data_IF_873045160279
#
_entry.id   IF_873045160279
#
_cell.length_a   1.000
_cell.length_b   1.000
_cell.length_c   1.000
_cell.angle_alpha   90.00
_cell.angle_beta   90.00
_cell.angle_gamma   90.00
#
_symmetry.space_group_name_H-M   'P 1'
#
loop_
_entity.id
_entity.type
_entity.pdbx_description
1 polymer ?
#
# COMPACT_ATOMS: atom_id res chain seq x y z
N UNK A 1 -7.65 -2.46 -6.27
CA UNK A 1 -7.91 -0.83 -5.93
C UNK A 1 -7.08 -0.20 -6.97
N UNK A 2 -7.24 0.77 -8.17
CA UNK A 2 -6.69 1.40 -8.95
C UNK A 2 -6.92 2.72 -9.16
N UNK A 3 -5.64 3.28 -8.87
CA UNK A 3 -5.35 4.47 -9.08
C UNK A 3 -4.56 5.36 -10.22
N UNK A 4 -5.50 5.92 -10.95
CA UNK A 4 -4.50 6.37 -12.32
C UNK A 4 -4.73 4.92 -13.67
N UNK A 5 -6.26 5.21 -14.11
CA UNK A 5 -6.60 4.52 -15.44
C UNK A 5 -5.57 3.80 -16.28
N UNK A 6 -5.44 4.98 -16.99
CA UNK A 6 -4.71 5.37 -18.36
C UNK A 6 -2.91 5.10 -17.64
N UNK A 7 -2.06 4.41 -18.63
CA UNK A 7 -0.63 4.89 -19.15
C UNK A 7 -0.39 6.44 -19.44
N UNK A 8 -1.33 6.94 -20.88
CA UNK A 8 -1.24 7.90 -20.93
C UNK A 8 -1.46 9.03 -20.94
N UNK A 9 -2.78 8.92 -19.88
CA UNK A 9 -3.04 10.05 -18.56
C UNK A 9 -2.08 10.54 -18.05
N UNK A 10 -1.10 11.46 -18.12
CA UNK A 10 -0.32 12.40 -17.77
C UNK A 10 -0.98 13.42 -17.08
N UNK A 11 -2.14 13.53 -16.91
CA UNK A 11 -2.36 14.48 -15.77
C UNK A 11 -3.00 14.35 -14.91
N UNK A 12 -3.06 12.60 -14.12
CA UNK A 12 -3.22 12.15 -12.84
C UNK A 12 -1.51 12.57 -12.05
N UNK A 13 -0.83 13.09 -12.38
CA UNK A 13 0.50 13.34 -11.57
C UNK A 13 -0.04 14.08 -10.67
N UNK A 14 -1.20 14.95 -11.27
CA UNK A 14 -1.83 15.91 -9.95
C UNK A 14 -3.06 15.36 -8.81
N UNK A 15 -3.01 14.25 -9.19
CA UNK A 15 -3.73 13.20 -7.90
C UNK A 15 -3.25 12.96 -6.98
N UNK A 16 -4.16 13.27 -5.59
CA UNK A 16 -3.70 12.97 -4.60
C UNK A 16 -4.42 12.07 -3.82
N UNK A 17 -3.93 11.21 -3.21
CA UNK A 17 -4.77 10.14 -2.27
C UNK A 17 -3.80 9.82 -0.51
N UNK A 18 -5.02 10.02 -0.04
CA UNK A 18 -4.54 9.38 1.28
C UNK A 18 -5.68 7.87 1.45
N UNK A 19 -4.71 6.97 1.49
CA UNK A 19 -5.00 5.13 2.11
C UNK A 19 -5.01 4.84 3.20
N UNK A 20 -6.31 5.41 4.54
CA UNK A 20 -5.72 5.12 5.45
C UNK A 20 -7.01 4.34 6.25
N UNK A 21 -6.40 3.50 7.58
CA UNK A 21 -7.05 2.60 8.41
C UNK A 21 -8.14 1.71 7.75
N UNK A 22 -7.72 1.71 6.55
CA UNK A 22 -8.31 0.07 6.53
C UNK A 22 -7.93 -1.07 6.77
N UNK A 23 -8.62 -2.45 6.91
CA UNK A 23 -8.07 -3.68 6.45
C UNK A 23 -8.32 -4.38 5.49
N UNK A 24 -6.90 -4.84 4.41
CA UNK A 24 -7.11 -5.31 3.27
C UNK A 24 -6.88 -6.76 4.11
N UNK A 25 -8.24 -7.65 3.75
CA UNK A 25 -8.14 -9.02 3.84
C UNK A 25 -7.90 -9.76 3.19
N UNK A 26 -8.74 -11.74 3.53
CA UNK A 26 -8.67 -12.19 2.54
C UNK A 26 -9.36 -11.82 0.96
N UNK A 27 -8.80 -12.84 0.11
CA UNK A 27 -9.75 -12.86 -1.14
C UNK A 27 -9.24 -11.79 -1.93
N UNK A 28 -7.95 -10.63 -1.41
CA UNK A 28 -7.45 -10.14 -2.43
C UNK A 28 -6.21 -10.51 -2.57
N UNK A 29 -5.97 -10.57 -4.05
CA UNK A 29 -5.00 -11.02 -5.32
C UNK A 29 -3.70 -9.84 -4.75
N UNK A 30 -4.10 -8.65 -4.87
CA UNK A 30 -3.50 -7.33 -5.52
C UNK A 30 -3.85 -6.18 -5.59
N UNK A 31 -2.96 -5.18 -5.88
CA UNK A 31 -3.45 -4.03 -6.17
C UNK A 31 -3.75 -3.12 -4.65
N UNK A 32 -3.24 -2.73 -3.31
CA UNK A 32 -3.71 -2.04 -2.56
C UNK A 32 -2.70 -0.80 -1.90
N UNK A 33 -2.89 -0.17 -3.11
CA UNK A 33 -3.49 -0.06 -4.10
C UNK A 33 -2.30 -0.52 -5.02
N UNK A 34 -2.55 -0.54 -6.99
CA UNK A 34 -1.82 0.05 -7.59
C UNK A 34 -2.11 1.37 -8.04
N UNK A 35 -0.95 1.94 -8.70
CA UNK A 35 -1.11 3.36 -8.81
C UNK A 35 -0.32 3.52 -9.68
N UNK A 36 -0.51 5.05 -10.43
CA UNK A 36 0.06 5.56 -12.13
C UNK A 36 0.15 6.63 -11.42
N UNK A 37 1.57 7.36 -11.97
CA UNK A 37 1.78 9.10 -11.58
C UNK A 37 1.89 9.99 -10.61
N UNK A 38 0.33 10.23 -9.70
CA UNK A 38 0.62 10.83 -8.57
C UNK A 38 0.68 10.36 -7.57
N UNK A 39 0.34 11.02 -6.46
CA UNK A 39 1.00 10.58 -4.93
C UNK A 39 0.28 10.18 -4.06
N UNK A 40 0.78 8.83 -3.16
CA UNK A 40 -0.31 7.78 -2.79
C UNK A 40 0.58 7.99 -1.22
N UNK A 41 -0.56 8.49 -0.32
CA UNK A 41 0.06 7.90 1.41
C UNK A 41 -0.64 6.45 1.56
N UNK A 42 -0.07 5.86 2.03
CA UNK A 42 -0.34 5.19 2.12
C UNK A 42 -0.37 4.58 3.95
N UNK A 43 -1.15 4.90 5.03
CA UNK A 43 -0.96 5.11 6.37
C UNK A 43 -1.99 4.32 7.49
N UNK A 44 -1.03 3.69 8.47
CA UNK A 44 -2.28 3.13 9.26
C UNK A 44 -2.93 1.70 8.78
N UNK A 45 -2.41 1.23 7.60
CA UNK A 45 -3.25 0.39 7.17
C UNK A 45 -3.04 -1.33 7.61
N UNK A 46 -3.70 -2.00 7.66
CA UNK A 46 -3.37 -3.91 8.19
C UNK A 46 -3.51 -4.62 6.62
N UNK A 47 -2.44 -5.04 6.20
CA UNK A 47 -2.33 -6.01 5.26
C UNK A 47 -2.18 -7.45 5.36
N UNK A 48 -3.69 -8.14 5.05
CA UNK A 48 -3.19 -9.66 5.30
C UNK A 48 -3.39 -10.36 3.88
N UNK A 49 -2.80 -11.72 4.13
CA UNK A 49 -3.35 -12.36 2.84
C UNK A 49 -3.20 -12.11 1.63
N UNK A 50 -2.62 -11.08 1.18
CA UNK A 50 -2.19 -11.00 -0.25
C UNK A 50 -1.60 -11.96 -1.45
N UNK A 51 -2.35 -12.48 -2.56
CA UNK A 51 -2.07 -13.53 -3.15
C UNK A 51 -0.89 -13.22 -4.01
N UNK A 52 -0.03 -12.06 -4.94
CA UNK A 52 0.34 -11.61 -5.36
C UNK A 52 1.33 -10.59 -4.94
N UNK A 53 0.82 -9.27 -4.73
CA UNK A 53 1.61 -8.25 -3.96
C UNK A 53 0.55 -7.03 -3.19
N UNK A 54 1.05 -6.26 -2.26
CA UNK A 54 0.04 -5.65 -1.53
C UNK A 54 0.41 -4.47 -2.57
N UNK A 55 1.15 -3.28 -2.37
CA UNK A 55 1.71 -2.29 -2.89
C UNK A 55 2.35 -2.55 -4.35
N UNK A 56 1.65 -1.86 -5.37
CA UNK A 56 1.76 -1.53 -6.59
C UNK A 56 2.18 -0.54 -7.48
N UNK A 57 2.30 -0.39 -8.52
CA UNK A 57 2.69 1.11 -9.76
C UNK A 57 2.91 0.59 -10.47
N UNK A 58 3.07 1.58 -11.90
CA UNK A 58 3.79 1.77 -13.06
C UNK A 58 3.51 3.04 -13.43
N UNK A 59 4.38 3.79 -14.42
CA UNK A 59 4.37 5.34 -14.28
C UNK A 59 4.74 5.97 -13.32
N UNK A 60 5.68 5.87 -12.69
CA UNK A 60 6.26 6.70 -11.64
C UNK A 60 5.33 7.77 -10.71
N UNK A 61 4.68 6.46 -10.28
CA UNK A 61 3.88 7.11 -8.71
C UNK A 61 4.67 7.24 -7.81
N UNK A 62 4.60 8.07 -6.71
CA UNK A 62 4.86 8.36 -5.47
C UNK A 62 3.83 7.90 -4.59
N UNK A 63 5.00 6.98 -3.78
CA UNK A 63 4.34 5.96 -2.84
C UNK A 63 4.73 6.32 -1.61
N UNK A 64 4.21 6.55 -0.28
CA UNK A 64 4.75 6.38 1.00
C UNK A 64 4.42 6.11 1.91
N UNK A 65 4.29 4.82 2.31
CA UNK A 65 3.87 3.60 3.50
C UNK A 65 4.65 4.42 4.29
N UNK A 66 3.54 4.58 5.27
CA UNK A 66 3.96 4.79 6.88
C UNK A 66 3.11 4.11 7.49
N UNK A 67 3.85 3.74 8.33
CA UNK A 67 3.21 2.90 9.70
C UNK A 67 1.88 1.97 9.57
N UNK A 68 2.41 1.57 8.06
CA UNK A 68 1.41 0.23 7.85
C UNK A 68 1.40 -0.88 8.99
N UNK A 69 1.05 -2.11 8.68
CA UNK A 69 1.28 -3.46 9.05
C UNK A 69 0.99 -4.01 8.48
N UNK A 70 1.97 -4.88 7.75
CA UNK A 70 2.06 -6.22 6.89
C UNK A 70 2.52 -7.86 7.35
N UNK A 71 1.66 -8.58 6.74
CA UNK A 71 1.38 -10.26 7.67
C UNK A 71 1.46 -10.75 6.12
N UNK A 72 2.97 -11.23 5.85
CA UNK A 72 3.39 -11.86 4.57
C UNK A 72 2.62 -12.82 4.27
N UNK A 73 2.06 -13.41 3.58
CA UNK A 73 1.21 -15.14 3.06
C UNK A 73 1.98 -16.08 3.32
N UNK A 74 1.45 -17.09 3.49
CA UNK A 74 1.79 -18.16 3.85
C UNK A 74 2.18 -18.79 2.55
N UNK A 75 3.37 -19.28 2.25
CA UNK A 75 3.23 -19.98 0.75
C UNK A 75 2.70 -20.92 0.22
N UNK A 76 2.29 -20.80 -0.97
CA UNK A 76 1.32 -21.63 -1.42
C UNK A 76 1.46 -22.30 -2.66
N UNK A 77 1.47 -23.90 -2.70
CA UNK A 77 1.31 -24.43 -3.90
C UNK A 77 0.34 -24.05 -4.85
N UNK A 78 0.85 -23.65 -6.08
CA UNK A 78 0.18 -23.90 -7.14
C UNK A 78 0.75 -24.62 -8.36
N UNK A 79 -0.11 -25.63 -9.06
CA UNK A 79 0.55 -27.18 -9.69
C UNK A 79 1.90 -27.22 -9.07
N UNK A 80 2.84 -27.13 -9.62
CA UNK A 80 4.70 -27.36 -9.23
C UNK A 80 5.27 -26.11 -9.12
N UNK A 81 4.51 -25.10 -8.85
CA UNK A 81 5.18 -23.86 -8.23
C UNK A 81 5.34 -23.58 -6.78
N UNK A 82 6.42 -23.10 -6.30
CA UNK A 82 6.00 -22.43 -4.77
C UNK A 82 5.76 -21.49 -4.90
N UNK A 83 4.26 -20.58 -4.70
CA UNK A 83 4.13 -19.22 -4.76
C UNK A 83 4.52 -18.61 -3.12
N UNK A 84 5.86 -17.75 -3.39
CA UNK A 84 6.49 -16.70 -2.43
C UNK A 84 5.68 -15.44 -2.88
N UNK A 85 4.88 -14.74 -1.37
CA UNK A 85 4.66 -13.37 -1.73
C UNK A 85 5.16 -12.31 -0.88
N UNK A 86 5.97 -12.74 -0.46
CA UNK A 86 6.49 -11.86 0.83
C UNK A 86 6.75 -10.74 0.48
N UNK A 87 7.36 -10.17 -0.68
CA UNK A 87 7.69 -9.09 -1.08
C UNK A 87 6.19 -8.07 -1.33
N UNK A 88 6.21 -6.73 -0.29
CA UNK A 88 4.74 -6.08 -0.30
C UNK A 88 4.30 -5.30 -1.67
N UNK A 89 5.94 -4.89 -2.60
CA UNK A 89 5.92 -3.95 -3.75
C UNK A 89 5.96 -4.90 -5.01
N UNK A 90 5.29 -4.09 -5.74
CA UNK A 90 5.57 -4.91 -7.21
C UNK A 90 5.48 -3.63 -8.04
N UNK A 91 6.45 -3.45 -9.12
CA UNK A 91 6.94 -2.51 -10.29
C UNK A 91 6.29 -2.94 -11.24
N UNK A 92 5.24 -2.76 -11.72
CA UNK A 92 4.59 -3.39 -12.73
C UNK A 92 5.53 -2.79 -14.42
N UNK A 93 5.60 -3.76 -15.16
CA UNK A 93 6.41 -3.23 -16.89
C UNK A 93 7.17 -2.35 -16.75
N UNK A 94 8.52 -2.23 -15.69
CA UNK A 94 9.14 -1.28 -16.01
C UNK A 94 11.08 -1.99 -15.14
N UNK A 95 11.96 -1.96 -15.80
CA UNK A 95 13.11 -2.24 -15.30
C UNK A 95 13.40 -1.85 -14.02
N UNK A 96 14.32 -2.10 -13.43
CA UNK A 96 14.66 -1.82 -12.32
C UNK A 96 15.37 -0.65 -12.67
N UNK A 97 16.42 -0.29 -13.44
CA UNK A 97 17.15 0.55 -13.76
C UNK A 97 16.38 2.29 -13.97
N UNK A 98 14.80 1.70 -14.34
CA UNK A 98 14.36 3.40 -14.25
C UNK A 98 13.54 3.44 -12.62
N UNK A 99 12.64 2.14 -12.08
CA UNK A 99 11.66 2.38 -11.04
C UNK A 99 12.40 2.26 -9.86
N UNK A 100 13.96 1.88 -10.10
CA UNK A 100 14.93 2.34 -8.50
C UNK A 100 15.19 3.69 -8.35
N UNK A 101 14.81 4.54 -9.16
CA UNK A 101 14.27 6.45 -9.69
C UNK A 101 13.19 7.00 -8.70
N UNK A 102 11.91 5.54 -8.45
CA UNK A 102 10.91 6.15 -8.25
C UNK A 102 10.65 6.55 -6.68
N UNK A 103 10.18 7.80 -6.22
CA UNK A 103 9.83 7.69 -4.66
C UNK A 103 8.95 6.88 -3.94
N UNK A 104 9.78 5.92 -3.60
CA UNK A 104 8.62 4.33 -2.92
C UNK A 104 9.50 4.46 -1.24
N UNK A 105 8.78 4.62 -0.50
CA UNK A 105 9.30 4.54 0.79
C UNK A 105 8.58 3.88 1.68
N UNK A 106 9.25 3.08 3.02
CA UNK A 106 8.52 2.67 4.13
C UNK A 106 8.95 3.16 5.31
N UNK A 107 8.35 4.04 6.11
CA UNK A 107 8.38 4.60 7.55
C UNK A 107 7.89 3.77 8.38
N UNK A 108 8.24 3.32 9.88
CA UNK A 108 8.16 2.55 10.92
C UNK A 108 6.97 2.05 10.33
N UNK A 109 6.86 0.79 9.40
CA UNK A 109 5.98 -0.04 9.11
C UNK A 109 6.43 -1.26 9.95
N UNK A 110 5.23 -2.34 10.43
CA UNK A 110 5.80 -3.15 10.72
C UNK A 110 5.35 -4.68 9.66
N UNK A 111 6.44 -5.79 10.20
CA UNK A 111 6.70 -6.68 9.29
C UNK A 111 6.58 -7.43 9.86
N UNK A 112 5.34 -8.77 8.97
CA UNK A 112 5.51 -9.96 10.24
C UNK A 112 5.40 -11.11 8.77
N UNK A 113 5.70 -12.24 9.75
CA UNK A 113 6.00 -13.28 8.42
C UNK A 113 7.11 -13.44 7.29
N UNK A 114 7.91 -12.70 7.55
CA UNK A 114 8.72 -12.45 6.70
C UNK A 114 8.21 -11.38 5.46
N UNK A 115 7.31 -11.03 5.23
CA UNK A 115 7.42 -9.48 4.86
C UNK A 115 8.18 -8.43 4.63
N UNK A 116 8.53 -8.10 3.54
CA UNK A 116 9.30 -6.72 2.99
C UNK A 116 8.99 -5.90 2.04
N UNK A 117 9.82 -4.76 2.40
CA UNK A 117 9.68 -3.72 1.20
C UNK A 117 10.92 -3.24 0.93
N UNK A 118 11.20 -3.89 -0.41
CA UNK A 118 11.79 -3.16 -1.46
C UNK A 118 12.05 -1.13 -1.62
N UNK A 119 12.31 -0.88 -1.18
CA UNK A 119 12.47 0.76 -1.06
C UNK A 119 12.98 1.39 -2.01
N UNK A 120 12.54 2.64 -2.49
CA UNK A 120 13.32 3.05 -4.17
C UNK A 120 13.64 4.68 -3.75
N UNK A 121 14.28 5.67 -4.62
CA UNK A 121 14.52 7.36 -4.54
C UNK A 121 15.16 7.04 -3.28
N UNK A 122 15.16 8.54 -3.44
CA UNK A 122 16.11 9.42 -2.19
C UNK A 122 15.50 9.31 -0.87
N UNK A 123 16.40 9.11 0.02
CA UNK A 123 15.38 9.17 1.54
C UNK A 123 14.67 10.36 1.86
N UNK A 124 13.33 10.65 2.37
CA UNK A 124 12.99 11.37 2.74
C UNK A 124 13.49 12.23 4.22
N UNK A 125 14.85 13.03 3.80
CA UNK A 125 14.69 13.70 5.32
C UNK A 125 14.20 15.19 5.90
N UNK A 126 13.69 15.88 5.06
CA UNK A 126 12.70 16.87 4.52
C UNK A 126 11.32 16.55 4.02
N UNK A 127 10.64 16.24 4.29
CA UNK A 127 9.04 15.46 4.33
C UNK A 127 8.77 16.98 3.32
N UNK A 128 8.80 16.95 2.30
CA UNK A 128 8.42 17.95 1.05
C UNK A 128 6.52 17.94 1.16
N UNK A 129 6.00 17.10 2.10
CA UNK A 129 3.99 17.08 2.10
C UNK A 129 3.85 17.68 3.43
N UNK A 130 2.96 18.60 3.39
CA UNK A 130 2.53 19.98 4.54
C UNK A 130 1.71 18.89 5.41
N UNK A 131 1.03 19.33 6.32
CA UNK A 131 0.46 19.09 7.05
C UNK A 131 -1.13 18.93 6.85
N UNK A 132 -1.30 19.30 5.60
CA UNK A 132 -2.68 19.02 4.49
C UNK A 132 -2.64 17.83 3.91
N UNK A 133 -1.20 17.46 3.65
CA UNK A 133 -1.19 16.12 2.23
C UNK A 133 -0.89 14.81 3.21
N UNK A 134 -0.50 15.06 4.29
CA UNK A 134 -0.44 13.84 5.11
C UNK A 134 -0.62 13.68 6.39
N UNK A 135 -1.51 12.68 7.02
CA UNK A 135 -1.89 12.21 8.26
C UNK A 135 -0.34 12.20 9.17
N UNK A 136 -0.43 11.69 10.22
CA UNK A 136 0.75 11.83 10.98
C UNK A 136 0.23 10.24 11.71
N UNK A 137 1.13 9.66 11.62
CA UNK A 137 1.09 7.90 11.58
C UNK A 137 1.08 7.67 12.75
N UNK A 138 0.71 6.81 13.63
CA UNK A 138 1.21 5.65 14.34
C UNK A 138 2.54 4.67 13.96
N UNK A 139 3.48 4.32 15.05
CA UNK A 139 3.59 2.89 15.16
C UNK A 139 3.19 1.92 14.16
N UNK A 140 3.25 0.76 13.00
CA UNK A 140 2.88 -0.20 12.93
C UNK A 140 2.43 -1.36 13.83
N UNK A 141 2.57 -1.50 15.15
CA UNK A 141 1.82 -2.26 16.19
C UNK A 141 0.75 -1.59 16.57
N UNK A 142 0.30 -0.55 16.19
CA UNK A 142 -1.07 0.02 16.71
C UNK A 142 -2.28 -0.39 15.74
N UNK A 143 -1.55 -0.54 14.75
CA UNK A 143 -2.33 -0.84 13.15
C UNK A 143 -3.77 -1.84 13.56
N UNK A 144 -3.79 -2.84 14.54
CA UNK A 144 -4.64 -3.65 14.66
C UNK A 144 -5.99 -3.00 15.86
N UNK A 145 -5.06 -2.29 16.82
CA UNK A 145 -6.56 -0.99 17.32
C UNK A 145 -7.29 -0.23 16.22
N UNK A 146 -6.32 0.51 15.53
CA UNK A 146 -6.57 1.51 14.39
C UNK A 146 -7.73 1.06 13.48
N UNK A 147 -7.79 -0.05 12.95
CA UNK A 147 -8.21 -0.91 11.69
C UNK A 147 -9.95 -1.31 12.59
N UNK A 148 -10.10 -1.53 13.76
CA UNK A 148 -10.70 -2.74 14.31
C UNK A 148 -12.15 -2.34 13.88
N UNK A 149 -12.37 -1.15 13.67
CA UNK A 149 -13.73 -0.78 13.19
C UNK A 149 -13.69 -0.69 11.01
N UNK A 150 -12.55 -1.20 10.88
CA UNK A 150 -12.64 -1.14 9.27
C UNK A 150 -14.49 -1.47 8.77
N UNK A 151 -14.39 -1.47 7.46
CA UNK A 151 -15.92 -2.23 6.88
C UNK A 151 -16.99 -1.02 7.17
N UNK A 152 -18.22 -1.63 7.29
CA UNK A 152 -19.96 -0.84 7.36
C UNK A 152 -19.43 -0.59 9.07
N UNK A 153 -20.65 0.53 9.12
CA UNK A 153 -21.59 0.43 10.54
C UNK A 153 -21.92 -0.66 10.91
N UNK A 154 -22.43 -1.03 11.61
CA UNK A 154 -23.56 -2.64 12.48
C UNK A 154 -24.78 -1.43 12.71
N UNK A 155 -25.32 -1.08 11.43
CA UNK A 155 -26.50 -0.43 11.10
C UNK A 155 -27.65 -1.29 11.87
N UNK A 156 -28.36 -1.17 12.17
CA UNK A 156 -29.75 -2.05 12.57
C UNK A 156 -31.10 -0.95 11.53
N UNK A 157 -32.22 -1.59 11.38
CA UNK A 157 -33.30 -1.38 10.07
C UNK A 157 -34.10 -0.53 11.20
N UNK A 158 -34.29 1.16 10.22
CA UNK A 158 -35.02 2.07 11.59
C UNK A 158 -34.36 2.60 12.42
N UNK A 159 -33.08 2.64 12.52
CA UNK A 159 -32.15 3.24 13.58
C UNK A 159 -30.89 4.33 12.70
N UNK A 160 -30.58 5.34 13.05
CA UNK A 160 -29.59 5.70 12.44
C UNK A 160 -28.42 5.09 12.59
N UNK A 161 -27.40 5.60 11.65
CA UNK A 161 -26.12 4.67 11.67
C UNK A 161 -25.32 6.31 11.97
#
# INVERSE_FOLDING_TARGET
MLFGASNDYSEDKIMQITLAFNHFGKRLVQRMPRARFGFVHCVNNDYTHWEMYAIGGSQNPTIISEGNRFIGPYNKMLGNDLINSKEITKREYTEESEWKTWQWRSINDEYINGAFFVQSGPELKDRPFSQKDMIKAKPGSFVGRLTRYSGNLRCRVGEPC
#
